data_IF_198558754065
#
_entry.id   IF_198558754065
#
_cell.length_a   1.000
_cell.length_b   1.000
_cell.length_c   1.000
_cell.angle_alpha   90.00
_cell.angle_beta   90.00
_cell.angle_gamma   90.00
#
_symmetry.space_group_name_H-M   'P 1'
#
loop_
_entity.id
_entity.type
_entity.pdbx_description
1 polymer ?
2 non-polymer ?
3 non-polymer ?
4 water ?
#
# COMPACT_ATOMS: atom_id res chain seq x y z
N UNK A 1 -3.99 -14.72 24.97
CA UNK A 1 -5.21 -14.40 25.65
C UNK A 1 -5.60 -12.98 25.55
N UNK A 2 -4.78 -12.09 26.00
CA UNK A 2 -5.21 -10.71 26.05
C UNK A 2 -5.49 -10.07 24.70
N UNK A 3 -4.56 -10.24 23.78
CA UNK A 3 -4.73 -9.67 22.47
C UNK A 3 -4.55 -10.57 21.28
N UNK A 4 -5.51 -10.52 20.37
CA UNK A 4 -5.35 -11.20 19.10
C UNK A 4 -4.92 -10.18 18.05
N UNK A 5 -3.75 -10.40 17.45
CA UNK A 5 -3.28 -9.57 16.36
C UNK A 5 -3.57 -10.29 15.04
N UNK A 6 -4.28 -9.61 14.14
CA UNK A 6 -4.61 -10.19 12.84
C UNK A 6 -3.57 -9.71 11.83
N UNK A 7 -2.72 -10.63 11.38
CA UNK A 7 -1.72 -10.32 10.38
C UNK A 7 -0.32 -10.25 11.00
N UNK A 8 0.65 -10.80 10.28
CA UNK A 8 2.05 -10.78 10.69
C UNK A 8 2.94 -10.17 9.61
N UNK A 9 2.42 -9.21 8.87
CA UNK A 9 3.24 -8.36 8.04
C UNK A 9 3.93 -7.30 8.90
N UNK A 10 4.46 -6.28 8.21
CA UNK A 10 5.24 -5.24 8.90
C UNK A 10 4.44 -4.64 10.05
N UNK A 11 3.14 -4.41 9.85
CA UNK A 11 2.35 -3.77 10.89
C UNK A 11 2.16 -4.69 12.10
N UNK A 12 1.68 -5.92 11.86
CA UNK A 12 1.44 -6.84 12.96
C UNK A 12 2.68 -7.24 13.72
N UNK A 13 3.81 -7.37 13.02
CA UNK A 13 5.06 -7.61 13.74
C UNK A 13 5.39 -6.45 14.67
N UNK A 14 5.14 -5.21 14.22
CA UNK A 14 5.39 -4.07 15.09
C UNK A 14 4.47 -4.09 16.31
N UNK A 15 3.21 -4.48 16.11
CA UNK A 15 2.26 -4.60 17.22
C UNK A 15 2.72 -5.68 18.21
N UNK A 16 3.08 -6.86 17.68
CA UNK A 16 3.58 -7.91 18.56
C UNK A 16 4.79 -7.47 19.37
N UNK A 17 5.72 -6.76 18.73
CA UNK A 17 6.88 -6.21 19.43
C UNK A 17 6.46 -5.26 20.54
N UNK A 18 5.52 -4.35 20.26
CA UNK A 18 5.12 -3.38 21.27
C UNK A 18 4.40 -4.06 22.43
N UNK A 19 3.53 -5.02 22.13
CA UNK A 19 2.86 -5.77 23.18
C UNK A 19 3.88 -6.57 23.98
N UNK A 20 4.85 -7.21 23.35
CA UNK A 20 5.82 -8.07 24.07
C UNK A 20 6.65 -7.23 25.06
N UNK A 21 6.93 -6.01 24.71
CA UNK A 21 7.73 -5.17 25.53
C UNK A 21 7.03 -4.72 26.77
N UNK A 22 5.73 -4.86 26.81
CA UNK A 22 4.96 -4.46 27.96
C UNK A 22 4.44 -5.63 28.75
N UNK A 23 4.78 -6.82 28.37
CA UNK A 23 4.31 -7.99 29.05
C UNK A 23 2.92 -8.39 28.73
N UNK A 24 2.40 -7.87 27.64
CA UNK A 24 1.06 -8.17 27.28
C UNK A 24 1.00 -9.39 26.44
N UNK A 25 0.28 -10.38 26.88
CA UNK A 25 0.15 -11.60 26.16
C UNK A 25 -0.66 -11.40 24.94
N UNK A 26 -0.27 -12.08 23.90
CA UNK A 26 -0.92 -12.00 22.65
C UNK A 26 -0.56 -13.16 21.76
N UNK A 27 -1.38 -13.31 20.73
CA UNK A 27 -1.18 -14.27 19.70
C UNK A 27 -1.39 -13.50 18.39
N UNK A 28 -0.61 -13.83 17.39
CA UNK A 28 -0.74 -13.21 16.09
C UNK A 28 -1.09 -14.22 15.04
N UNK A 29 -2.17 -13.97 14.38
CA UNK A 29 -2.65 -14.89 13.39
C UNK A 29 -2.42 -14.50 11.94
N UNK A 30 -1.70 -15.33 11.23
CA UNK A 30 -1.33 -15.07 9.85
C UNK A 30 -1.77 -16.14 8.84
N UNK A 31 -2.37 -15.70 7.75
CA UNK A 31 -2.86 -16.59 6.72
C UNK A 31 -1.77 -17.28 5.97
N UNK A 32 -0.68 -16.58 5.75
CA UNK A 32 0.40 -17.08 5.00
C UNK A 32 1.27 -18.02 5.73
N UNK A 33 2.12 -18.72 4.90
CA UNK A 33 3.03 -19.62 5.56
C UNK A 33 4.21 -19.04 6.29
N UNK A 34 4.42 -17.75 6.23
CA UNK A 34 5.48 -17.08 6.97
C UNK A 34 5.09 -15.63 7.24
N UNK A 35 5.93 -14.94 7.98
CA UNK A 35 5.70 -13.53 8.28
C UNK A 35 6.22 -12.70 7.12
N UNK A 36 5.90 -11.40 7.12
CA UNK A 36 6.40 -10.48 6.11
C UNK A 36 5.32 -9.78 5.33
N UNK A 37 4.09 -10.29 5.32
CA UNK A 37 3.05 -9.63 4.54
C UNK A 37 3.34 -9.70 3.06
N UNK A 38 3.11 -8.59 2.36
CA UNK A 38 3.20 -8.61 0.89
C UNK A 38 4.64 -8.89 0.46
N UNK A 39 5.62 -8.56 1.30
CA UNK A 39 7.02 -8.56 0.88
C UNK A 39 7.58 -9.96 0.64
N UNK A 40 6.98 -11.00 1.22
CA UNK A 40 7.42 -12.37 1.00
C UNK A 40 6.71 -13.08 -0.14
N UNK A 41 5.65 -12.51 -0.65
CA UNK A 41 4.86 -13.20 -1.67
C UNK A 41 5.58 -13.41 -2.99
N UNK A 42 6.22 -12.36 -3.51
CA UNK A 42 7.02 -12.63 -4.69
C UNK A 42 8.20 -13.40 -4.14
N UNK A 43 8.63 -14.42 -4.78
CA UNK A 43 9.67 -15.19 -4.13
C UNK A 43 9.07 -16.48 -3.69
N UNK A 44 7.80 -16.45 -3.40
CA UNK A 44 7.10 -17.64 -3.06
C UNK A 44 6.11 -17.87 -4.20
N UNK A 45 6.21 -17.07 -5.24
CA UNK A 45 5.39 -17.24 -6.38
C UNK A 45 3.96 -16.98 -6.06
N UNK A 46 3.69 -16.52 -4.87
CA UNK A 46 2.34 -16.27 -4.45
C UNK A 46 1.71 -15.07 -5.07
N UNK A 47 0.43 -15.15 -5.35
CA UNK A 47 -0.27 -14.06 -5.94
C UNK A 47 -0.52 -12.98 -4.93
N UNK A 48 -0.14 -11.78 -5.27
CA UNK A 48 -0.27 -10.67 -4.38
C UNK A 48 0.06 -9.39 -5.03
N UNK A 49 0.06 -8.30 -4.22
CA UNK A 49 0.37 -7.03 -4.88
C UNK A 49 1.75 -6.82 -5.46
N UNK A 50 2.69 -7.54 -4.98
CA UNK A 50 3.98 -7.43 -5.53
C UNK A 50 4.33 -8.16 -6.79
N UNK A 51 5.55 -8.00 -7.19
CA UNK A 51 6.06 -8.60 -8.38
C UNK A 51 7.54 -8.85 -8.17
N UNK A 52 8.12 -9.71 -8.96
CA UNK A 52 9.52 -10.10 -8.81
C UNK A 52 10.57 -9.02 -9.03
N UNK A 53 10.19 -7.95 -9.67
CA UNK A 53 11.13 -6.85 -9.79
C UNK A 53 10.91 -5.74 -8.77
N UNK A 54 9.98 -5.93 -7.86
CA UNK A 54 9.62 -4.89 -6.91
C UNK A 54 10.76 -4.64 -5.93
N UNK A 55 11.15 -3.37 -5.80
CA UNK A 55 12.07 -2.87 -4.79
C UNK A 55 11.36 -1.82 -3.96
N UNK A 56 11.94 -1.53 -2.80
CA UNK A 56 11.54 -0.34 -2.07
C UNK A 56 11.68 0.88 -2.97
N UNK A 57 10.80 1.80 -2.72
CA UNK A 57 10.87 3.08 -3.29
C UNK A 57 11.10 4.08 -2.15
N UNK A 58 11.36 3.59 -0.97
CA UNK A 58 11.69 4.37 0.19
C UNK A 58 13.08 3.97 0.65
N UNK A 59 13.78 4.86 1.28
CA UNK A 59 15.11 4.64 1.78
C UNK A 59 15.16 3.57 2.83
N UNK A 60 16.17 2.76 2.79
CA UNK A 60 16.30 1.68 3.70
C UNK A 60 16.33 2.04 5.17
N UNK A 61 16.97 3.10 5.53
CA UNK A 61 17.12 3.51 6.92
C UNK A 61 15.85 4.16 7.47
N UNK A 62 14.94 4.61 6.60
CA UNK A 62 13.64 5.10 7.04
C UNK A 62 12.52 4.08 6.88
N UNK A 63 12.80 2.92 6.29
CA UNK A 63 11.82 1.86 6.15
C UNK A 63 12.01 0.77 7.18
N UNK A 64 13.24 0.56 7.65
CA UNK A 64 13.48 -0.40 8.69
C UNK A 64 12.93 0.06 10.03
N UNK A 65 12.69 -0.90 10.92
CA UNK A 65 12.34 -0.57 12.30
C UNK A 65 13.48 0.22 12.95
N UNK A 66 13.10 1.24 13.74
CA UNK A 66 14.10 2.17 14.27
C UNK A 66 15.10 1.48 15.21
N UNK A 67 14.68 0.43 15.94
CA UNK A 67 15.57 -0.29 16.85
C UNK A 67 16.20 -1.53 16.20
N UNK A 68 16.08 -1.70 14.88
CA UNK A 68 16.51 -2.92 14.20
C UNK A 68 16.91 -2.60 12.76
N UNK A 69 18.10 -2.03 12.57
CA UNK A 69 18.49 -1.60 11.22
C UNK A 69 18.65 -2.79 10.28
N UNK A 70 18.37 -2.55 9.00
CA UNK A 70 18.62 -3.56 7.99
C UNK A 70 20.14 -3.75 7.82
N UNK A 71 20.56 -4.88 7.26
CA UNK A 71 22.01 -5.12 7.10
C UNK A 71 22.68 -3.97 6.37
N UNK A 72 23.89 -3.64 6.81
CA UNK A 72 24.61 -2.53 6.20
C UNK A 72 24.90 -2.79 4.74
N UNK A 73 25.01 -4.06 4.35
CA UNK A 73 25.24 -4.39 2.95
C UNK A 73 24.02 -4.11 2.08
N UNK A 74 22.83 -3.99 2.67
CA UNK A 74 21.66 -3.70 1.86
C UNK A 74 21.85 -2.36 1.15
N UNK A 75 21.33 -2.23 -0.05
CA UNK A 75 21.40 -0.95 -0.77
C UNK A 75 20.32 -0.01 -0.24
N UNK A 76 20.29 1.19 -0.81
CA UNK A 76 19.24 2.16 -0.48
C UNK A 76 17.85 1.60 -0.77
N UNK A 77 17.67 0.92 -1.90
CA UNK A 77 16.38 0.33 -2.28
C UNK A 77 16.51 -1.19 -2.38
N UNK A 78 16.36 -1.89 -1.25
CA UNK A 78 16.42 -3.37 -1.27
C UNK A 78 15.33 -4.00 -2.12
N UNK A 79 15.64 -5.19 -2.63
CA UNK A 79 14.66 -6.01 -3.34
C UNK A 79 13.66 -6.60 -2.36
N UNK A 80 12.48 -6.97 -2.87
CA UNK A 80 11.43 -7.59 -2.05
C UNK A 80 11.96 -8.78 -1.24
N UNK A 81 12.83 -9.60 -1.82
CA UNK A 81 13.37 -10.76 -1.10
C UNK A 81 14.23 -10.32 0.10
N UNK A 82 14.96 -9.23 -0.05
CA UNK A 82 15.77 -8.71 1.03
C UNK A 82 14.89 -8.15 2.15
N UNK A 83 13.78 -7.51 1.78
CA UNK A 83 12.86 -6.95 2.77
C UNK A 83 12.19 -8.08 3.54
N UNK A 84 11.68 -9.08 2.81
CA UNK A 84 11.07 -10.26 3.43
C UNK A 84 12.05 -10.96 4.38
N UNK A 85 13.29 -11.17 3.93
CA UNK A 85 14.28 -11.79 4.80
C UNK A 85 14.55 -10.92 6.03
N UNK A 86 14.60 -9.60 5.85
CA UNK A 86 14.79 -8.70 6.97
C UNK A 86 13.64 -8.79 7.98
N UNK A 87 12.42 -8.86 7.54
CA UNK A 87 11.27 -8.91 8.43
C UNK A 87 11.17 -10.21 9.24
N UNK A 88 11.54 -11.31 8.64
CA UNK A 88 11.60 -12.56 9.35
C UNK A 88 12.72 -12.51 10.40
N UNK A 89 13.86 -11.89 10.07
CA UNK A 89 14.97 -11.71 11.01
C UNK A 89 14.53 -10.91 12.23
N UNK A 90 13.75 -9.87 12.03
CA UNK A 90 13.18 -9.12 13.14
C UNK A 90 12.34 -10.00 14.04
N UNK A 91 11.46 -10.75 13.46
CA UNK A 91 10.59 -11.63 14.22
C UNK A 91 11.36 -12.61 15.07
N UNK A 92 12.40 -13.16 14.52
CA UNK A 92 13.25 -14.03 15.25
C UNK A 92 13.93 -13.27 16.41
N UNK A 93 14.55 -12.14 16.13
CA UNK A 93 15.22 -11.34 17.14
C UNK A 93 14.31 -10.83 18.22
N UNK A 94 13.18 -10.34 17.81
CA UNK A 94 12.22 -9.85 18.78
C UNK A 94 11.51 -10.96 19.55
N UNK A 95 11.73 -12.22 19.21
CA UNK A 95 11.11 -13.32 19.95
C UNK A 95 9.61 -13.43 19.74
N UNK A 96 9.14 -13.17 18.51
CA UNK A 96 7.70 -13.09 18.25
C UNK A 96 7.10 -14.39 17.75
N UNK A 97 7.89 -15.25 17.16
CA UNK A 97 7.35 -16.44 16.50
C UNK A 97 6.59 -17.47 17.36
N UNK A 98 6.87 -17.55 18.63
CA UNK A 98 6.16 -18.42 19.53
C UNK A 98 4.79 -17.88 19.80
N UNK A 99 4.53 -16.66 19.36
CA UNK A 99 3.24 -16.03 19.49
C UNK A 99 2.55 -15.97 18.13
N UNK A 100 3.15 -16.49 17.09
CA UNK A 100 2.57 -16.40 15.79
C UNK A 100 2.00 -17.72 15.32
N UNK A 101 0.78 -17.68 14.85
CA UNK A 101 0.17 -18.85 14.33
C UNK A 101 0.06 -18.72 12.85
N UNK A 102 0.91 -19.45 12.17
CA UNK A 102 0.92 -19.39 10.74
C UNK A 102 -0.12 -20.25 10.09
N UNK A 103 -0.34 -20.04 8.81
CA UNK A 103 -1.35 -20.73 8.08
C UNK A 103 -2.68 -20.78 8.83
N UNK A 104 -3.01 -19.67 9.45
CA UNK A 104 -4.20 -19.51 10.21
C UNK A 104 -4.91 -18.28 9.71
N UNK A 105 -6.03 -18.50 9.11
CA UNK A 105 -6.85 -17.41 8.58
C UNK A 105 -7.97 -17.09 9.57
N UNK A 106 -8.09 -15.81 9.91
CA UNK A 106 -9.21 -15.34 10.72
C UNK A 106 -10.45 -15.24 9.83
N UNK A 107 -11.51 -15.91 10.25
CA UNK A 107 -12.76 -15.98 9.49
C UNK A 107 -13.77 -14.95 9.98
N UNK A 108 -13.92 -14.77 11.30
CA UNK A 108 -14.90 -13.84 11.84
C UNK A 108 -14.39 -13.26 13.15
N UNK A 109 -14.73 -11.99 13.38
CA UNK A 109 -14.41 -11.30 14.63
C UNK A 109 -15.69 -10.58 15.07
N UNK A 110 -16.21 -10.94 16.25
CA UNK A 110 -17.45 -10.36 16.77
C UNK A 110 -17.24 -9.89 18.20
N UNK A 111 -17.85 -8.75 18.52
CA UNK A 111 -17.79 -8.21 19.88
C UNK A 111 -18.86 -8.87 20.74
N UNK A 112 -18.45 -9.49 21.84
CA UNK A 112 -19.41 -10.10 22.75
C UNK A 112 -19.96 -9.06 23.72
N UNK A 113 -21.17 -9.31 24.21
CA UNK A 113 -21.88 -8.32 25.02
C UNK A 113 -21.17 -7.99 26.32
N UNK A 114 -20.29 -8.87 26.81
CA UNK A 114 -19.59 -8.55 28.05
C UNK A 114 -18.24 -7.88 27.81
N UNK A 115 -17.85 -7.63 26.55
CA UNK A 115 -16.64 -6.88 26.29
C UNK A 115 -15.61 -7.57 25.41
N UNK A 116 -15.23 -8.80 25.73
CA UNK A 116 -14.25 -9.50 24.88
C UNK A 116 -14.79 -9.81 23.49
N UNK A 117 -13.89 -10.33 22.66
CA UNK A 117 -14.14 -10.57 21.26
C UNK A 117 -14.04 -12.07 20.97
N UNK A 118 -15.00 -12.61 20.23
CA UNK A 118 -14.93 -14.00 19.80
C UNK A 118 -14.32 -14.02 18.39
N UNK A 119 -13.24 -14.72 18.26
CA UNK A 119 -12.57 -14.84 16.99
C UNK A 119 -12.56 -16.27 16.51
N UNK A 120 -13.06 -16.47 15.30
CA UNK A 120 -13.04 -17.77 14.70
C UNK A 120 -11.98 -17.86 13.65
N UNK A 121 -11.14 -18.85 13.77
CA UNK A 121 -10.06 -19.04 12.86
C UNK A 121 -10.04 -20.41 12.19
N UNK A 122 -9.50 -20.45 10.98
CA UNK A 122 -9.36 -21.72 10.26
C UNK A 122 -7.92 -22.10 9.98
N UNK A 123 -7.51 -23.23 10.50
CA UNK A 123 -6.17 -23.72 10.27
C UNK A 123 -5.86 -24.38 8.96
N UNK A 124 -4.74 -25.08 8.91
CA UNK A 124 -4.34 -25.70 7.66
C UNK A 124 -5.27 -26.82 7.23
N UNK A 125 -5.78 -27.60 8.17
CA UNK A 125 -6.73 -28.63 7.85
C UNK A 125 -7.94 -28.05 7.22
N UNK A 126 -8.44 -26.98 7.82
CA UNK A 126 -9.67 -26.38 7.34
C UNK A 126 -10.54 -26.39 8.56
N UNK A 127 -10.02 -26.95 9.64
CA UNK A 127 -10.74 -26.93 10.87
C UNK A 127 -11.03 -25.51 11.34
N UNK A 128 -12.02 -25.36 12.21
CA UNK A 128 -12.33 -24.05 12.68
C UNK A 128 -12.25 -24.06 14.16
N UNK A 129 -11.64 -23.05 14.67
CA UNK A 129 -11.52 -22.89 16.12
C UNK A 129 -12.15 -21.56 16.50
N UNK A 130 -12.84 -21.55 17.64
CA UNK A 130 -13.46 -20.36 18.21
C UNK A 130 -12.73 -19.99 19.50
N UNK A 131 -12.12 -18.81 19.52
CA UNK A 131 -11.46 -18.36 20.74
C UNK A 131 -11.96 -16.98 21.12
N UNK A 132 -11.92 -16.69 22.42
CA UNK A 132 -12.23 -15.38 22.96
C UNK A 132 -10.92 -14.69 23.35
N UNK A 133 -10.86 -13.39 23.09
CA UNK A 133 -9.69 -12.57 23.37
C UNK A 133 -10.18 -11.29 23.99
N UNK A 134 -9.34 -10.71 24.84
CA UNK A 134 -9.76 -9.47 25.48
C UNK A 134 -9.86 -8.34 24.46
N UNK A 135 -8.87 -8.22 23.57
CA UNK A 135 -8.84 -7.14 22.57
C UNK A 135 -8.29 -7.66 21.25
N UNK A 136 -8.62 -6.95 20.19
CA UNK A 136 -8.25 -7.34 18.83
C UNK A 136 -7.54 -6.17 18.16
N UNK A 137 -6.37 -6.42 17.59
CA UNK A 137 -5.67 -5.41 16.80
C UNK A 137 -5.65 -5.90 15.35
N UNK A 138 -6.24 -5.10 14.47
CA UNK A 138 -6.34 -5.42 13.07
C UNK A 138 -5.11 -4.86 12.36
N UNK A 139 -4.32 -5.75 11.77
CA UNK A 139 -3.11 -5.39 11.01
C UNK A 139 -3.09 -6.15 9.69
N UNK A 140 -4.24 -6.21 9.04
CA UNK A 140 -4.44 -7.08 7.89
C UNK A 140 -4.16 -6.39 6.56
N UNK A 141 -3.60 -5.17 6.58
CA UNK A 141 -3.23 -4.45 5.37
C UNK A 141 -4.46 -3.92 4.65
N UNK A 142 -4.27 -3.07 3.67
CA UNK A 142 -5.34 -2.59 2.88
C UNK A 142 -5.18 -2.86 1.36
N UNK A 143 -4.26 -3.68 0.94
CA UNK A 143 -4.05 -3.98 -0.45
C UNK A 143 -4.55 -5.39 -0.69
N UNK A 144 -5.77 -5.61 -0.33
CA UNK A 144 -6.37 -6.92 -0.40
C UNK A 144 -7.09 -7.32 -1.62
N UNK A 145 -8.10 -6.59 -2.03
CA UNK A 145 -8.88 -6.93 -3.16
C UNK A 145 -8.54 -6.14 -4.35
N UNK A 146 -8.44 -6.81 -5.48
CA UNK A 146 -8.16 -6.09 -6.73
C UNK A 146 -9.30 -5.17 -7.11
N UNK A 147 -8.93 -4.00 -7.60
CA UNK A 147 -9.91 -3.06 -8.13
C UNK A 147 -9.72 -2.96 -9.64
N UNK A 148 -10.59 -3.57 -10.42
CA UNK A 148 -10.55 -3.49 -11.90
C UNK A 148 -11.50 -2.37 -12.31
N UNK A 149 -11.31 -1.74 -13.49
CA UNK A 149 -12.13 -0.60 -13.88
C UNK A 149 -13.62 -0.90 -13.88
N UNK A 150 -14.42 0.05 -13.40
CA UNK A 150 -15.88 -0.20 -13.20
C UNK A 150 -16.43 -0.85 -14.45
N UNK A 151 -16.43 -0.19 -15.62
CA UNK A 151 -16.81 -0.86 -16.82
C UNK A 151 -15.54 -1.30 -17.56
N UNK A 152 -15.38 -2.59 -17.77
CA UNK A 152 -14.29 -3.01 -18.65
C UNK A 152 -14.70 -2.51 -20.03
N UNK A 153 -13.78 -2.09 -20.91
CA UNK A 153 -14.15 -1.55 -22.23
C UNK A 153 -14.96 -2.59 -23.00
N UNK A 154 -15.77 -2.09 -23.93
CA UNK A 154 -16.63 -2.95 -24.73
C UNK A 154 -15.81 -4.04 -25.41
N UNK A 155 -16.41 -5.22 -25.53
CA UNK A 155 -15.78 -6.33 -26.22
C UNK A 155 -14.85 -7.20 -25.39
N UNK A 156 -14.68 -6.89 -24.10
CA UNK A 156 -13.76 -7.68 -23.28
C UNK A 156 -14.12 -9.16 -23.26
N UNK A 157 -15.42 -9.49 -23.36
CA UNK A 157 -15.85 -10.89 -23.33
C UNK A 157 -15.40 -11.65 -24.58
N UNK A 158 -15.20 -10.96 -25.70
CA UNK A 158 -14.72 -11.61 -26.90
C UNK A 158 -13.30 -11.18 -27.19
N UNK A 159 -12.41 -11.36 -26.22
CA UNK A 159 -11.01 -10.97 -26.35
C UNK A 159 -10.17 -12.22 -26.52
N UNK A 160 -9.35 -12.24 -27.57
CA UNK A 160 -8.59 -13.43 -27.90
C UNK A 160 -7.49 -13.74 -26.90
N UNK A 161 -7.11 -12.77 -26.07
CA UNK A 161 -6.05 -12.94 -25.11
C UNK A 161 -6.54 -12.88 -23.67
N UNK A 162 -5.60 -12.67 -22.76
CA UNK A 162 -5.85 -12.77 -21.33
C UNK A 162 -5.88 -11.38 -20.69
N UNK A 163 -6.96 -11.08 -19.99
CA UNK A 163 -7.08 -9.85 -19.20
C UNK A 163 -6.80 -10.22 -17.74
N UNK A 164 -5.82 -9.55 -17.14
CA UNK A 164 -5.48 -9.83 -15.76
C UNK A 164 -5.26 -8.53 -15.00
N UNK A 165 -5.26 -8.65 -13.67
CA UNK A 165 -4.93 -7.58 -12.73
C UNK A 165 -3.47 -7.70 -12.33
N UNK A 166 -2.90 -6.61 -11.81
CA UNK A 166 -1.52 -6.66 -11.37
C UNK A 166 -1.31 -7.66 -10.24
N UNK A 167 -2.35 -8.02 -9.54
CA UNK A 167 -2.24 -9.02 -8.50
C UNK A 167 -1.83 -10.34 -9.07
N UNK A 168 -2.33 -10.64 -10.24
CA UNK A 168 -2.02 -11.86 -10.91
C UNK A 168 -0.69 -11.78 -11.61
N UNK A 169 -0.08 -10.61 -11.69
CA UNK A 169 1.18 -10.47 -12.39
C UNK A 169 2.33 -10.85 -11.56
N UNK A 170 3.22 -11.65 -12.07
CA UNK A 170 4.41 -11.99 -11.31
C UNK A 170 5.78 -11.61 -11.88
N UNK A 171 6.08 -11.97 -13.13
CA UNK A 171 7.41 -11.72 -13.69
C UNK A 171 7.53 -11.12 -15.05
N UNK A 172 6.86 -11.60 -16.03
CA UNK A 172 7.12 -10.96 -17.30
C UNK A 172 7.89 -11.76 -18.25
N UNK A 173 8.76 -12.59 -17.73
CA UNK A 173 9.37 -13.55 -18.56
C UNK A 173 8.18 -14.43 -18.90
N UNK A 174 7.06 -14.28 -18.19
CA UNK A 174 5.84 -15.01 -18.48
C UNK A 174 5.14 -14.40 -19.65
N UNK A 175 5.71 -13.35 -20.20
CA UNK A 175 5.15 -12.68 -21.35
C UNK A 175 6.21 -12.49 -22.41
N UNK A 176 7.29 -13.24 -22.32
CA UNK A 176 8.36 -13.16 -23.27
C UNK A 176 7.86 -13.27 -24.68
N UNK A 177 8.36 -12.45 -25.55
CA UNK A 177 7.92 -12.47 -26.92
C UNK A 177 6.51 -12.05 -27.18
N UNK A 178 5.74 -11.69 -26.17
CA UNK A 178 4.38 -11.27 -26.38
C UNK A 178 4.20 -9.80 -26.49
N UNK A 179 2.96 -9.43 -26.68
CA UNK A 179 2.57 -8.07 -26.82
C UNK A 179 1.57 -7.74 -25.74
N UNK A 180 1.86 -6.75 -24.92
CA UNK A 180 1.08 -6.42 -23.76
C UNK A 180 0.78 -4.99 -23.47
N UNK A 181 -0.42 -4.75 -23.02
CA UNK A 181 -0.87 -3.43 -22.63
C UNK A 181 -0.92 -3.37 -21.12
N UNK A 182 -0.40 -2.30 -20.54
CA UNK A 182 -0.51 -2.02 -19.12
C UNK A 182 -1.43 -0.82 -18.96
N UNK A 183 -2.41 -0.94 -18.07
CA UNK A 183 -3.41 0.10 -17.84
C UNK A 183 -3.10 0.74 -16.49
N UNK A 184 -2.84 2.03 -16.50
CA UNK A 184 -2.67 2.80 -15.29
C UNK A 184 -1.36 3.54 -15.29
N UNK A 185 -1.16 4.32 -14.24
CA UNK A 185 0.08 5.06 -14.13
C UNK A 185 0.55 5.18 -12.67
N UNK A 186 0.12 4.28 -11.80
CA UNK A 186 0.60 4.22 -10.44
C UNK A 186 1.94 3.54 -10.34
N UNK A 187 2.33 3.21 -9.10
CA UNK A 187 3.61 2.56 -8.87
C UNK A 187 3.66 1.21 -9.57
N UNK A 188 2.61 0.42 -9.42
CA UNK A 188 2.57 -0.90 -10.07
C UNK A 188 2.66 -0.77 -11.58
N UNK A 189 1.93 0.19 -12.16
CA UNK A 189 1.85 0.31 -13.61
C UNK A 189 3.21 0.59 -14.22
N UNK A 190 3.94 1.57 -13.68
CA UNK A 190 5.22 1.94 -14.27
C UNK A 190 6.26 0.83 -14.04
N UNK A 191 6.28 0.24 -12.84
CA UNK A 191 7.21 -0.86 -12.58
C UNK A 191 6.93 -2.05 -13.50
N UNK A 192 5.65 -2.38 -13.71
CA UNK A 192 5.32 -3.57 -14.48
C UNK A 192 5.61 -3.33 -15.96
N UNK A 193 5.22 -2.17 -16.48
CA UNK A 193 5.60 -1.77 -17.83
C UNK A 193 7.12 -1.84 -18.01
N UNK A 194 7.87 -1.21 -17.10
CA UNK A 194 9.33 -1.24 -17.18
C UNK A 194 9.84 -2.68 -17.27
N UNK A 195 9.32 -3.55 -16.41
CA UNK A 195 9.74 -4.95 -16.45
C UNK A 195 9.37 -5.60 -17.78
N UNK A 196 8.16 -5.42 -18.24
CA UNK A 196 7.66 -5.97 -19.48
C UNK A 196 8.48 -5.49 -20.66
N UNK A 197 8.98 -4.29 -20.52
CA UNK A 197 9.77 -3.66 -21.50
C UNK A 197 11.05 -4.35 -21.81
N UNK A 198 11.44 -5.33 -21.05
CA UNK A 198 12.61 -6.08 -21.29
C UNK A 198 12.32 -7.54 -21.56
N UNK A 199 11.08 -7.88 -21.76
CA UNK A 199 10.78 -9.23 -22.01
C UNK A 199 9.86 -9.38 -23.19
N UNK A 200 8.82 -8.59 -23.21
CA UNK A 200 7.86 -8.60 -24.24
C UNK A 200 8.35 -7.99 -25.46
N UNK A 201 7.62 -8.22 -26.51
CA UNK A 201 7.98 -7.70 -27.77
C UNK A 201 7.53 -6.32 -27.91
N UNK A 202 6.39 -6.03 -27.35
CA UNK A 202 5.87 -4.71 -27.37
C UNK A 202 5.13 -4.45 -26.07
N UNK A 203 5.40 -3.33 -25.46
CA UNK A 203 4.79 -2.93 -24.23
C UNK A 203 4.11 -1.58 -24.40
N UNK A 204 2.83 -1.53 -24.24
CA UNK A 204 2.07 -0.31 -24.33
C UNK A 204 1.57 0.14 -22.97
N UNK A 205 1.56 1.43 -22.71
CA UNK A 205 1.20 1.98 -21.39
C UNK A 205 -0.04 2.88 -21.55
N UNK A 206 -1.21 2.33 -21.36
CA UNK A 206 -2.49 3.01 -21.51
C UNK A 206 -2.80 3.90 -20.34
N UNK A 207 -2.80 5.18 -20.55
CA UNK A 207 -3.06 6.12 -19.51
C UNK A 207 -4.19 7.06 -19.79
N UNK A 208 -5.06 7.24 -18.83
CA UNK A 208 -6.14 8.19 -19.01
C UNK A 208 -5.94 9.47 -18.28
N UNK A 209 -5.72 9.35 -17.00
CA UNK A 209 -5.54 10.50 -16.21
C UNK A 209 -4.11 10.60 -15.82
N UNK A 210 -3.55 11.73 -16.08
CA UNK A 210 -2.18 11.93 -15.77
C UNK A 210 -1.74 12.10 -14.36
N UNK A 211 -0.66 11.46 -14.02
CA UNK A 211 -0.04 11.65 -12.72
C UNK A 211 1.35 12.25 -12.92
N UNK A 212 1.83 12.92 -11.88
CA UNK A 212 3.19 13.44 -11.88
C UNK A 212 4.15 12.28 -11.63
N UNK A 213 5.04 12.04 -12.58
CA UNK A 213 6.06 11.01 -12.46
C UNK A 213 7.34 11.66 -11.97
N UNK A 214 7.89 11.13 -10.88
CA UNK A 214 9.00 11.76 -10.18
C UNK A 214 10.12 10.73 -10.10
N UNK A 215 11.38 11.10 -10.32
CA UNK A 215 12.46 10.16 -10.06
C UNK A 215 12.51 9.81 -8.57
N UNK A 216 13.05 8.62 -8.28
CA UNK A 216 13.19 8.23 -6.89
C UNK A 216 14.08 9.19 -6.12
N UNK A 217 14.90 9.96 -6.84
CA UNK A 217 15.98 10.74 -6.27
C UNK A 217 16.05 12.09 -6.95
N UNK A 218 16.23 13.15 -6.14
CA UNK A 218 16.65 14.46 -6.62
C UNK A 218 17.85 14.92 -5.80
N UNK A 219 18.82 15.58 -6.44
CA UNK A 219 20.06 16.01 -5.78
C UNK A 219 20.83 14.85 -5.17
N UNK A 220 20.64 13.63 -5.65
CA UNK A 220 21.24 12.48 -5.00
C UNK A 220 20.49 11.97 -3.78
N UNK A 221 19.49 12.70 -3.30
CA UNK A 221 18.74 12.31 -2.11
C UNK A 221 17.42 11.69 -2.50
N UNK A 222 16.98 10.72 -1.74
CA UNK A 222 15.71 10.17 -1.98
C UNK A 222 14.68 11.16 -1.58
N UNK A 223 13.55 11.08 -2.23
CA UNK A 223 12.50 12.03 -2.00
C UNK A 223 12.01 12.00 -0.58
N UNK A 224 12.07 10.85 0.07
CA UNK A 224 11.68 10.76 1.45
C UNK A 224 12.74 11.31 2.39
N UNK A 225 13.98 11.30 1.97
CA UNK A 225 15.07 11.87 2.74
C UNK A 225 15.03 13.34 2.62
N UNK A 226 14.50 13.80 1.54
CA UNK A 226 14.32 15.20 1.31
C UNK A 226 13.28 15.71 2.26
N UNK A 227 12.18 15.04 2.45
CA UNK A 227 11.15 15.60 3.32
C UNK A 227 11.53 15.72 4.77
N UNK A 228 12.60 15.08 5.16
CA UNK A 228 13.02 15.10 6.53
C UNK A 228 14.07 16.13 6.69
N UNK A 229 14.66 16.54 5.61
CA UNK A 229 15.69 17.53 5.67
C UNK A 229 15.15 18.77 6.25
N UNK A 230 15.96 19.42 7.05
CA UNK A 230 15.49 20.59 7.75
C UNK A 230 15.28 21.78 6.84
N UNK A 231 16.08 21.92 5.82
CA UNK A 231 15.85 23.02 4.88
C UNK A 231 14.52 22.85 4.15
N UNK A 232 14.10 21.62 3.89
CA UNK A 232 12.83 21.41 3.23
C UNK A 232 11.69 21.70 4.16
N UNK A 233 11.88 21.50 5.46
CA UNK A 233 10.74 21.71 6.38
C UNK A 233 10.65 23.20 6.68
N UNK A 234 11.75 23.94 6.47
CA UNK A 234 11.81 25.41 6.67
C UNK A 234 11.13 26.13 5.51
N UNK A 235 10.93 25.45 4.40
CA UNK A 235 10.31 26.09 3.21
C UNK A 235 8.79 26.09 3.35
N UNK A 236 8.16 27.07 2.70
CA UNK A 236 6.69 27.16 2.74
C UNK A 236 6.09 26.18 1.72
N UNK A 237 4.86 25.71 1.95
CA UNK A 237 4.22 24.72 1.08
C UNK A 237 4.33 25.13 -0.40
N UNK A 238 4.38 26.42 -0.69
CA UNK A 238 4.57 26.82 -2.11
C UNK A 238 6.06 26.96 -2.43
N UNK A 239 6.91 27.22 -1.45
CA UNK A 239 8.31 27.29 -1.77
C UNK A 239 8.77 25.85 -2.13
N UNK A 240 8.06 24.88 -1.59
CA UNK A 240 8.36 23.51 -1.80
C UNK A 240 7.90 23.07 -3.17
N UNK A 241 6.67 23.38 -3.46
CA UNK A 241 6.09 23.03 -4.70
C UNK A 241 6.89 23.69 -5.75
N UNK A 242 7.30 24.90 -5.51
CA UNK A 242 8.07 25.62 -6.46
C UNK A 242 9.40 24.98 -6.68
N UNK A 243 10.00 24.54 -5.60
CA UNK A 243 11.31 23.91 -5.63
C UNK A 243 11.31 22.60 -6.40
N UNK A 244 10.26 21.85 -6.27
CA UNK A 244 10.12 20.60 -6.92
C UNK A 244 9.84 20.78 -8.37
N UNK A 245 8.96 21.70 -8.70
CA UNK A 245 8.62 21.91 -10.06
C UNK A 245 9.81 22.27 -10.88
N UNK A 246 10.71 23.05 -10.34
CA UNK A 246 11.89 23.42 -11.04
C UNK A 246 12.86 22.26 -11.11
N UNK A 247 12.99 21.49 -10.05
CA UNK A 247 13.88 20.37 -10.05
C UNK A 247 13.41 19.34 -11.01
N UNK A 248 12.12 19.14 -11.16
CA UNK A 248 11.63 18.16 -12.08
C UNK A 248 11.92 18.51 -13.52
N UNK A 249 11.73 19.76 -13.84
CA UNK A 249 11.96 20.25 -15.14
C UNK A 249 13.39 20.01 -15.56
N UNK A 250 14.31 20.28 -14.68
CA UNK A 250 15.69 20.06 -14.96
C UNK A 250 16.00 18.59 -15.04
N UNK A 251 15.41 17.79 -14.21
CA UNK A 251 15.75 16.36 -14.14
C UNK A 251 15.18 15.58 -15.32
N UNK A 252 14.01 15.93 -15.78
CA UNK A 252 13.38 15.24 -16.87
C UNK A 252 12.50 16.01 -17.84
N UNK A 253 12.42 17.32 -17.76
CA UNK A 253 11.58 18.04 -18.67
C UNK A 253 10.14 18.00 -18.33
N UNK A 254 9.28 17.94 -19.33
CA UNK A 254 7.85 17.94 -19.18
C UNK A 254 7.22 16.67 -19.53
N UNK A 255 6.21 16.30 -18.80
CA UNK A 255 5.53 15.06 -19.06
C UNK A 255 4.93 14.92 -20.41
N UNK A 256 4.43 15.99 -20.96
CA UNK A 256 3.81 15.94 -22.24
C UNK A 256 4.76 15.62 -23.34
N UNK A 257 6.02 15.84 -23.10
CA UNK A 257 7.02 15.55 -24.09
C UNK A 257 7.30 14.08 -24.17
N UNK A 258 6.71 13.31 -23.31
CA UNK A 258 6.91 11.91 -23.34
C UNK A 258 5.69 11.23 -23.85
N UNK A 259 4.72 11.97 -24.29
CA UNK A 259 3.53 11.41 -24.80
C UNK A 259 2.63 11.05 -23.70
N UNK A 260 2.85 11.59 -22.52
CA UNK A 260 1.99 11.32 -21.41
C UNK A 260 1.09 12.48 -21.19
N UNK A 261 -0.10 12.19 -20.56
CA UNK A 261 -0.95 13.34 -20.35
C UNK A 261 -0.52 14.15 -19.17
N UNK A 262 -0.60 15.44 -19.26
CA UNK A 262 -0.27 16.30 -18.17
C UNK A 262 -1.33 16.24 -17.14
N UNK A 263 -0.88 16.17 -15.85
CA UNK A 263 -1.90 16.11 -14.83
C UNK A 263 -2.69 17.39 -14.73
N UNK A 264 -3.84 17.33 -14.11
CA UNK A 264 -4.65 18.51 -13.94
C UNK A 264 -4.43 19.20 -12.62
N UNK A 265 -3.47 18.68 -11.88
CA UNK A 265 -3.24 19.19 -10.52
C UNK A 265 -1.74 19.39 -10.32
N UNK A 266 -1.32 20.32 -9.44
CA UNK A 266 0.08 20.49 -9.13
C UNK A 266 0.75 19.27 -8.52
N UNK A 267 2.07 19.22 -8.57
CA UNK A 267 2.83 18.03 -8.11
C UNK A 267 2.32 17.44 -6.78
N UNK A 268 2.18 18.22 -5.72
CA UNK A 268 1.86 17.61 -4.39
C UNK A 268 0.38 17.32 -4.25
N UNK A 269 -0.43 18.00 -5.01
CA UNK A 269 -1.86 17.66 -5.03
C UNK A 269 -1.93 16.31 -5.74
N UNK A 270 -2.62 15.31 -5.17
CA UNK A 270 -2.70 13.95 -5.75
C UNK A 270 -1.47 13.10 -5.47
N UNK A 271 -1.49 11.87 -6.00
CA UNK A 271 -0.38 10.93 -5.75
C UNK A 271 0.69 11.04 -6.82
N UNK A 272 1.94 11.14 -6.40
CA UNK A 272 3.07 11.15 -7.35
C UNK A 272 3.44 9.69 -7.62
N UNK A 273 3.96 9.43 -8.81
CA UNK A 273 4.45 8.07 -9.11
C UNK A 273 5.98 8.16 -9.17
N UNK A 274 6.68 7.33 -8.41
CA UNK A 274 8.14 7.30 -8.37
C UNK A 274 8.65 6.24 -9.34
N UNK A 275 9.61 6.63 -10.18
CA UNK A 275 10.23 5.67 -11.10
C UNK A 275 11.52 6.28 -11.62
N UNK A 276 12.61 5.53 -11.58
CA UNK A 276 13.81 5.93 -12.28
C UNK A 276 13.82 5.48 -13.74
N UNK A 277 12.79 4.75 -14.19
CA UNK A 277 12.89 4.01 -15.45
C UNK A 277 11.92 4.45 -16.54
N UNK A 278 10.66 4.75 -16.18
CA UNK A 278 9.57 4.68 -17.18
C UNK A 278 9.78 5.70 -18.30
N UNK A 279 10.20 6.92 -17.96
CA UNK A 279 10.43 7.95 -18.98
C UNK A 279 11.52 7.53 -19.94
N UNK A 280 12.59 6.93 -19.42
CA UNK A 280 13.68 6.49 -20.28
C UNK A 280 13.22 5.33 -21.17
N UNK A 281 12.47 4.37 -20.60
CA UNK A 281 11.93 3.29 -21.42
C UNK A 281 11.11 3.85 -22.58
N UNK A 282 10.42 4.98 -22.38
CA UNK A 282 9.64 5.56 -23.46
C UNK A 282 10.57 6.15 -24.53
N UNK A 283 11.63 6.86 -24.11
CA UNK A 283 12.57 7.42 -25.06
C UNK A 283 13.26 6.36 -25.90
N UNK A 284 13.49 5.18 -25.33
CA UNK A 284 14.13 4.10 -26.08
C UNK A 284 13.14 3.29 -26.90
N UNK A 285 11.87 3.70 -26.93
CA UNK A 285 10.89 2.93 -27.67
C UNK A 285 10.52 1.60 -27.04
N UNK A 286 11.01 1.30 -25.84
CA UNK A 286 10.66 0.03 -25.23
C UNK A 286 9.30 0.05 -24.54
N UNK A 287 8.74 1.22 -24.28
CA UNK A 287 7.36 1.37 -23.81
C UNK A 287 6.70 2.43 -24.65
N UNK A 288 5.49 2.14 -25.16
CA UNK A 288 4.73 3.07 -26.02
C UNK A 288 3.54 3.62 -25.25
N UNK A 289 3.48 4.92 -24.98
CA UNK A 289 2.33 5.46 -24.24
C UNK A 289 1.10 5.57 -25.14
N UNK A 290 -0.02 5.25 -24.55
CA UNK A 290 -1.28 5.32 -25.21
C UNK A 290 -2.36 5.93 -24.35
N UNK A 291 -3.51 6.34 -24.99
CA UNK A 291 -4.58 6.81 -24.09
C UNK A 291 -5.43 5.63 -23.63
N UNK A 292 -6.63 5.89 -23.16
CA UNK A 292 -7.45 4.82 -22.69
C UNK A 292 -7.83 3.79 -23.73
N UNK A 293 -8.20 2.64 -23.28
CA UNK A 293 -8.67 1.58 -24.10
C UNK A 293 -10.14 1.81 -24.39
N UNK A 294 -10.50 1.80 -25.65
CA UNK A 294 -11.88 2.00 -26.06
C UNK A 294 -12.64 0.72 -26.36
N UNK A 295 -11.93 -0.32 -26.74
CA UNK A 295 -12.53 -1.59 -27.02
C UNK A 295 -11.58 -2.72 -27.28
N UNK A 296 -12.10 -3.91 -27.31
CA UNK A 296 -11.37 -5.09 -27.60
C UNK A 296 -11.91 -5.74 -28.85
N UNK A 297 -11.05 -5.90 -29.85
CA UNK A 297 -11.43 -6.50 -31.16
C UNK A 297 -10.62 -7.77 -31.34
N UNK A 298 -11.10 -8.89 -30.83
CA UNK A 298 -10.38 -10.16 -30.92
C UNK A 298 -9.00 -10.13 -30.31
N UNK A 299 -7.98 -10.12 -31.16
CA UNK A 299 -6.58 -10.10 -30.70
C UNK A 299 -6.08 -8.66 -30.67
N UNK A 300 -6.99 -7.71 -30.84
CA UNK A 300 -6.54 -6.30 -30.92
C UNK A 300 -7.23 -5.39 -29.90
N UNK A 301 -6.49 -4.42 -29.39
CA UNK A 301 -6.96 -3.42 -28.52
C UNK A 301 -7.07 -2.11 -29.26
N UNK A 302 -8.23 -1.49 -29.19
CA UNK A 302 -8.49 -0.19 -29.80
C UNK A 302 -8.52 0.87 -28.72
N UNK A 303 -7.83 1.99 -28.96
CA UNK A 303 -7.72 3.08 -28.01
C UNK A 303 -8.58 4.26 -28.44
N UNK A 304 -8.86 5.14 -27.48
CA UNK A 304 -9.78 6.24 -27.67
C UNK A 304 -9.31 7.27 -28.69
N UNK A 305 -8.11 7.11 -29.25
CA UNK A 305 -7.65 8.00 -30.31
C UNK A 305 -7.77 7.35 -31.68
N UNK A 306 -8.48 6.22 -31.80
CA UNK A 306 -8.65 5.53 -33.05
C UNK A 306 -7.55 4.54 -33.40
N UNK A 307 -6.41 4.57 -32.70
CA UNK A 307 -5.35 3.61 -32.99
C UNK A 307 -5.68 2.26 -32.39
N UNK A 308 -4.97 1.23 -32.87
CA UNK A 308 -5.21 -0.12 -32.40
C UNK A 308 -3.91 -0.90 -32.47
N UNK A 309 -3.79 -1.92 -31.61
CA UNK A 309 -2.59 -2.75 -31.58
C UNK A 309 -2.98 -4.19 -31.29
N UNK A 310 -2.34 -5.15 -31.94
CA UNK A 310 -2.48 -6.53 -31.50
C UNK A 310 -1.92 -6.66 -30.09
N UNK A 311 -2.63 -7.41 -29.24
CA UNK A 311 -2.23 -7.60 -27.86
C UNK A 311 -2.59 -8.99 -27.39
N UNK A 312 -1.61 -9.68 -26.81
CA UNK A 312 -1.87 -10.99 -26.21
C UNK A 312 -2.41 -10.85 -24.79
N UNK A 313 -2.04 -9.78 -24.08
CA UNK A 313 -2.47 -9.60 -22.70
C UNK A 313 -2.71 -8.14 -22.40
N UNK A 314 -3.55 -7.89 -21.39
CA UNK A 314 -3.73 -6.57 -20.78
C UNK A 314 -3.63 -6.73 -19.26
N UNK A 315 -2.76 -5.96 -18.64
CA UNK A 315 -2.52 -6.02 -17.20
C UNK A 315 -3.08 -4.75 -16.56
N UNK A 316 -4.16 -4.91 -15.78
CA UNK A 316 -4.82 -3.78 -15.15
C UNK A 316 -4.11 -3.44 -13.84
N UNK A 317 -3.44 -2.29 -13.81
CA UNK A 317 -2.72 -1.81 -12.63
C UNK A 317 -3.50 -0.71 -11.95
N UNK A 318 -4.72 -1.06 -11.55
CA UNK A 318 -5.72 -0.08 -11.14
C UNK A 318 -5.97 -0.13 -9.64
N UNK A 319 -5.17 -0.88 -8.90
CA UNK A 319 -5.11 -0.73 -7.48
C UNK A 319 -5.91 -1.78 -6.74
N UNK A 320 -6.21 -1.47 -5.49
CA UNK A 320 -6.80 -2.42 -4.56
C UNK A 320 -7.88 -1.73 -3.76
N UNK A 321 -8.88 -2.52 -3.38
CA UNK A 321 -9.93 -2.07 -2.47
C UNK A 321 -9.59 -2.47 -1.06
N UNK A 322 -9.93 -1.60 -0.13
CA UNK A 322 -9.72 -1.83 1.29
C UNK A 322 -10.94 -2.58 1.82
N UNK A 323 -10.72 -3.79 2.34
CA UNK A 323 -11.79 -4.70 2.70
C UNK A 323 -11.42 -5.39 4.01
N UNK A 324 -12.44 -5.80 4.77
CA UNK A 324 -12.23 -6.48 6.04
C UNK A 324 -13.27 -7.58 6.21
N UNK A 325 -13.13 -8.69 5.47
CA UNK A 325 -14.22 -9.67 5.39
C UNK A 325 -14.55 -10.33 6.71
N UNK A 326 -13.63 -10.29 7.69
CA UNK A 326 -13.85 -10.90 8.99
C UNK A 326 -14.56 -9.97 9.96
N UNK A 327 -14.80 -8.71 9.56
CA UNK A 327 -15.59 -7.78 10.35
C UNK A 327 -16.98 -7.71 9.74
N UNK A 328 -18.00 -8.31 10.38
CA UNK A 328 -19.33 -8.32 9.73
C UNK A 328 -19.86 -6.95 9.37
N UNK A 329 -19.73 -5.96 10.25
CA UNK A 329 -20.20 -4.61 9.91
C UNK A 329 -19.15 -3.79 9.19
N UNK A 330 -17.98 -4.36 8.92
CA UNK A 330 -16.92 -3.67 8.21
C UNK A 330 -16.18 -2.69 9.08
N UNK A 331 -15.14 -2.12 8.49
CA UNK A 331 -14.41 -1.05 9.15
C UNK A 331 -15.34 0.16 9.31
N UNK A 332 -15.28 0.87 10.40
CA UNK A 332 -16.12 2.04 10.60
C UNK A 332 -15.87 3.07 9.55
N UNK A 333 -16.95 3.49 8.93
CA UNK A 333 -16.85 4.48 7.84
C UNK A 333 -18.00 5.49 8.00
N UNK A 334 -17.96 6.58 7.23
CA UNK A 334 -18.97 7.66 7.35
C UNK A 334 -19.96 7.65 6.18
N UNK A 335 -20.21 6.52 5.53
CA UNK A 335 -21.16 6.37 4.40
C UNK A 335 -20.48 6.84 3.14
N UNK A 336 -19.92 8.04 3.16
CA UNK A 336 -19.19 8.57 1.98
C UNK A 336 -18.08 7.57 1.65
N UNK A 337 -17.79 6.63 2.55
CA UNK A 337 -16.71 5.65 2.36
C UNK A 337 -15.51 6.14 3.13
N UNK A 338 -15.68 7.27 3.80
CA UNK A 338 -14.57 7.87 4.58
C UNK A 338 -14.36 7.03 5.84
N UNK A 339 -13.12 6.66 6.07
CA UNK A 339 -12.78 5.87 7.30
C UNK A 339 -13.04 6.73 8.54
N UNK A 340 -13.58 6.12 9.57
CA UNK A 340 -13.92 6.83 10.82
C UNK A 340 -13.12 6.23 11.99
N UNK A 341 -11.85 6.57 12.07
CA UNK A 341 -10.99 6.04 13.15
C UNK A 341 -10.28 7.19 13.88
N UNK A 342 -10.38 7.25 15.18
CA UNK A 342 -9.73 8.29 15.98
C UNK A 342 -8.23 8.20 15.93
N UNK A 343 -7.61 9.27 15.48
CA UNK A 343 -6.18 9.31 15.26
C UNK A 343 -5.82 8.20 14.30
N UNK A 344 -6.73 7.89 13.40
CA UNK A 344 -6.57 6.87 12.37
C UNK A 344 -6.45 5.45 12.89
N UNK A 345 -6.77 5.25 14.15
CA UNK A 345 -6.53 3.95 14.75
C UNK A 345 -7.75 3.37 15.43
N UNK A 346 -8.52 4.21 16.13
CA UNK A 346 -9.46 3.72 17.14
C UNK A 346 -10.89 3.94 16.66
N UNK A 347 -11.70 2.93 16.72
CA UNK A 347 -13.10 3.11 16.42
C UNK A 347 -13.71 3.83 17.58
N UNK A 348 -14.64 4.70 17.35
CA UNK A 348 -15.21 5.45 18.41
C UNK A 348 -16.20 4.72 19.26
N UNK A 349 -16.74 3.66 18.73
CA UNK A 349 -17.74 2.90 19.39
C UNK A 349 -17.47 1.47 19.66
N UNK A 350 -16.29 0.98 19.41
CA UNK A 350 -15.98 -0.41 19.62
C UNK A 350 -14.77 -0.58 20.52
N UNK A 351 -15.05 -0.55 21.87
CA UNK A 351 -13.91 -0.68 22.77
C UNK A 351 -13.16 -1.91 22.61
N UNK A 352 -11.86 -1.83 22.67
CA UNK A 352 -11.02 -3.00 22.55
C UNK A 352 -10.68 -3.43 21.14
N UNK A 353 -10.98 -2.62 20.14
CA UNK A 353 -10.63 -2.90 18.74
C UNK A 353 -9.73 -1.80 18.19
N UNK A 354 -8.70 -2.19 17.44
CA UNK A 354 -7.74 -1.23 16.93
C UNK A 354 -7.33 -1.60 15.50
N UNK A 355 -6.99 -0.57 14.73
CA UNK A 355 -6.53 -0.73 13.34
C UNK A 355 -5.15 -0.09 13.22
N UNK A 356 -4.18 -0.88 12.84
CA UNK A 356 -2.77 -0.41 12.73
C UNK A 356 -2.30 -0.65 11.29
N UNK A 357 -1.74 0.37 10.66
CA UNK A 357 -1.25 0.28 9.27
C UNK A 357 -2.18 0.85 8.23
N UNK A 358 -3.33 1.35 8.66
CA UNK A 358 -4.40 1.85 7.77
C UNK A 358 -4.18 3.35 7.63
N UNK A 359 -2.98 3.71 7.24
CA UNK A 359 -2.59 5.12 7.02
C UNK A 359 -1.80 5.17 5.71
N UNK A 360 -1.95 6.23 4.94
CA UNK A 360 -1.18 6.37 3.75
C UNK A 360 -0.41 7.63 3.78
N UNK A 361 0.83 7.59 4.18
CA UNK A 361 1.66 8.79 4.28
C UNK A 361 2.49 8.98 3.04
N UNK A 362 3.32 10.03 3.02
CA UNK A 362 4.34 10.18 1.99
C UNK A 362 5.59 9.47 2.52
N UNK A 363 6.03 8.45 1.81
CA UNK A 363 7.16 7.68 2.27
C UNK A 363 6.76 6.46 3.09
N UNK A 364 7.76 5.93 3.81
CA UNK A 364 7.58 4.66 4.49
C UNK A 364 6.61 4.78 5.66
N UNK A 365 5.84 3.72 5.87
CA UNK A 365 4.84 3.68 6.93
C UNK A 365 5.43 3.28 8.28
N UNK A 366 6.71 2.88 8.32
CA UNK A 366 7.24 2.15 9.47
C UNK A 366 7.22 2.97 10.76
N UNK A 367 7.68 4.22 10.71
CA UNK A 367 7.65 5.02 11.93
C UNK A 367 6.23 5.25 12.41
N UNK A 368 5.26 5.32 11.47
CA UNK A 368 3.87 5.51 11.86
C UNK A 368 3.35 4.28 12.60
N UNK A 369 3.59 3.09 12.07
CA UNK A 369 3.01 1.92 12.72
C UNK A 369 3.72 1.66 14.02
N UNK A 370 5.00 2.06 14.12
CA UNK A 370 5.71 1.92 15.39
C UNK A 370 5.07 2.78 16.47
N UNK A 371 4.68 4.01 16.12
CA UNK A 371 4.05 4.87 17.12
C UNK A 371 2.63 4.41 17.44
N UNK A 372 1.92 3.94 16.42
CA UNK A 372 0.59 3.37 16.63
C UNK A 372 0.66 2.14 17.53
N UNK A 373 1.61 1.24 17.23
CA UNK A 373 1.77 0.01 18.01
C UNK A 373 2.03 0.34 19.47
N UNK A 374 2.99 1.25 19.73
CA UNK A 374 3.32 1.62 21.11
C UNK A 374 2.11 2.21 21.82
N UNK A 375 1.39 3.11 21.15
CA UNK A 375 0.22 3.71 21.78
C UNK A 375 -0.85 2.66 22.05
N UNK A 376 -1.12 1.78 21.07
CA UNK A 376 -2.12 0.73 21.26
C UNK A 376 -1.75 -0.18 22.44
N UNK A 377 -0.46 -0.51 22.60
CA UNK A 377 -0.07 -1.35 23.73
C UNK A 377 -0.39 -0.67 25.05
N UNK A 378 -0.17 0.65 25.13
CA UNK A 378 -0.51 1.35 26.36
C UNK A 378 -2.03 1.48 26.52
N UNK A 379 -2.78 1.58 25.43
CA UNK A 379 -4.23 1.54 25.54
C UNK A 379 -4.68 0.19 26.09
N UNK A 380 -4.05 -0.90 25.62
CA UNK A 380 -4.47 -2.25 26.01
C UNK A 380 -4.30 -2.47 27.51
N UNK A 381 -3.15 -2.09 28.09
CA UNK A 381 -2.99 -2.39 29.50
C UNK A 381 -3.28 -1.19 30.39
N UNK A 382 -4.03 -0.20 29.87
CA UNK A 382 -4.60 0.82 30.72
C UNK A 382 -3.70 1.99 31.05
N UNK A 383 -2.47 2.00 30.53
CA UNK A 383 -1.58 3.13 30.79
C UNK A 383 -1.94 4.37 29.98
N UNK A 384 -2.68 4.23 28.87
CA UNK A 384 -3.24 5.37 28.17
C UNK A 384 -4.77 5.23 28.11
N UNK A 385 -5.46 6.35 27.89
CA UNK A 385 -6.92 6.37 27.86
C UNK A 385 -7.42 7.16 26.67
N UNK A 386 -8.68 6.94 26.34
CA UNK A 386 -9.32 7.52 25.16
C UNK A 386 -10.30 8.61 25.57
N UNK A 387 -10.66 9.49 24.64
CA UNK A 387 -11.78 10.42 24.89
C UNK A 387 -13.10 9.68 24.89
N UNK A 388 -14.14 10.35 25.38
CA UNK A 388 -15.48 9.84 25.16
C UNK A 388 -15.78 9.77 23.66
N UNK A 389 -16.78 8.95 23.31
CA UNK A 389 -17.04 8.67 21.91
C UNK A 389 -17.35 9.94 21.12
N UNK A 390 -18.12 10.86 21.69
CA UNK A 390 -18.42 12.10 20.99
C UNK A 390 -17.14 12.86 20.67
N UNK A 391 -16.25 12.98 21.64
CA UNK A 391 -15.02 13.72 21.41
C UNK A 391 -14.14 13.03 20.38
N UNK A 392 -14.06 11.69 20.43
CA UNK A 392 -13.36 10.98 19.36
C UNK A 392 -14.00 11.30 18.00
N UNK A 393 -15.33 11.28 17.94
CA UNK A 393 -16.00 11.66 16.70
C UNK A 393 -15.66 13.09 16.29
N UNK A 394 -15.44 13.97 17.26
CA UNK A 394 -15.04 15.33 16.93
C UNK A 394 -13.69 15.36 16.19
N UNK A 395 -12.70 14.59 16.67
CA UNK A 395 -11.42 14.54 15.95
C UNK A 395 -11.58 13.95 14.56
N UNK A 396 -12.47 12.96 14.42
CA UNK A 396 -12.68 12.31 13.12
C UNK A 396 -13.29 13.31 12.13
N UNK A 397 -14.32 14.04 12.57
CA UNK A 397 -14.93 15.04 11.70
C UNK A 397 -13.95 16.12 11.28
N UNK A 398 -13.13 16.58 12.23
CA UNK A 398 -12.13 17.60 11.89
C UNK A 398 -11.11 17.07 10.88
N UNK A 399 -10.67 15.82 11.06
CA UNK A 399 -9.70 15.25 10.14
C UNK A 399 -10.30 15.07 8.75
N UNK A 400 -11.55 14.64 8.67
CA UNK A 400 -12.17 14.45 7.36
C UNK A 400 -12.37 15.77 6.63
N UNK A 401 -12.89 16.79 7.33
CA UNK A 401 -13.06 18.08 6.68
C UNK A 401 -11.75 18.59 6.11
N UNK A 402 -10.65 18.43 6.86
CA UNK A 402 -9.35 18.80 6.33
C UNK A 402 -8.92 17.97 5.14
N UNK A 403 -9.42 16.73 5.05
CA UNK A 403 -9.08 15.87 3.92
C UNK A 403 -9.83 16.28 2.66
N UNK A 404 -11.11 16.59 2.79
CA UNK A 404 -11.92 16.95 1.65
C UNK A 404 -11.44 18.25 1.12
N UNK A 405 -11.03 19.09 2.01
CA UNK A 405 -10.52 20.35 1.68
C UNK A 405 -9.25 20.19 0.95
N UNK A 406 -8.51 19.13 1.22
CA UNK A 406 -7.22 18.95 0.58
C UNK A 406 -7.14 18.07 -0.62
N UNK A 407 -7.67 16.90 -0.54
CA UNK A 407 -7.65 16.03 -1.64
C UNK A 407 -9.05 15.85 -2.13
N UNK A 408 -9.99 16.65 -1.66
CA UNK A 408 -11.39 16.58 -2.00
C UNK A 408 -11.79 15.14 -1.95
N UNK A 409 -12.73 14.73 -2.76
CA UNK A 409 -13.10 13.33 -2.80
C UNK A 409 -12.24 12.69 -3.84
N UNK A 410 -11.90 11.45 -3.61
CA UNK A 410 -11.13 10.63 -4.50
C UNK A 410 -11.29 9.33 -3.77
N UNK A 411 -10.37 8.40 -3.93
CA UNK A 411 -10.49 7.13 -3.27
C UNK A 411 -9.34 6.91 -2.35
N UNK A 412 -9.62 6.41 -1.18
CA UNK A 412 -8.57 6.18 -0.20
C UNK A 412 -8.02 7.42 0.44
N UNK A 413 -8.64 8.56 0.18
CA UNK A 413 -8.16 9.79 0.73
C UNK A 413 -8.26 9.87 2.23
N UNK A 414 -9.16 9.11 2.80
CA UNK A 414 -9.48 9.19 4.21
C UNK A 414 -8.52 8.37 5.10
N UNK A 415 -7.37 7.93 4.60
CA UNK A 415 -6.32 7.36 5.45
C UNK A 415 -5.01 8.09 5.17
N UNK A 416 -5.08 9.24 4.49
CA UNK A 416 -3.88 9.98 4.14
C UNK A 416 -3.48 10.88 5.30
N UNK A 417 -2.20 10.82 5.65
CA UNK A 417 -1.64 11.69 6.69
C UNK A 417 -0.27 12.14 6.22
N UNK A 418 0.18 13.26 6.78
CA UNK A 418 1.54 13.71 6.54
C UNK A 418 2.41 13.28 7.71
N UNK A 419 3.44 12.48 7.41
CA UNK A 419 4.19 11.72 8.41
C UNK A 419 4.69 12.62 9.54
N UNK A 420 5.07 13.85 9.20
CA UNK A 420 5.66 14.77 10.13
C UNK A 420 4.77 15.13 11.31
N UNK A 421 3.66 15.81 11.04
CA UNK A 421 2.75 16.18 12.15
C UNK A 421 2.08 14.99 12.81
N UNK A 422 1.87 13.89 12.09
CA UNK A 422 1.24 12.72 12.69
C UNK A 422 2.13 12.10 13.76
N UNK A 423 3.40 11.85 13.42
CA UNK A 423 4.36 11.34 14.39
C UNK A 423 4.55 12.31 15.55
N UNK A 424 4.36 13.58 15.30
CA UNK A 424 4.55 14.58 16.31
C UNK A 424 3.69 14.47 17.55
N UNK A 425 2.52 13.89 17.44
CA UNK A 425 1.69 13.74 18.59
C UNK A 425 1.87 12.43 19.35
N UNK A 426 2.89 11.68 19.00
CA UNK A 426 3.18 10.46 19.69
C UNK A 426 4.50 10.66 20.33
#
# INVERSE_FOLDING_TARGET
MRVCVIGAGLSGLAVGHALKERGISFVCLEKAPDVGGIWRQPGAGERGPGYRTLHLNTAKQLTGYADFPMPDAYPLYPRHSQVAAYLRSFAEWAGLLDHVELRTEVVSVRQDADGPWTVVSRGADGAQVSRRFEQVVVASGHHNEPALPDPLPAGADSFAGTILHSLDYRDGGDFAGRRVVVVGLGASAVDIAADLSRHAERTLLSVRRGLHIVPKQLFGMSVDEIAEAPWWNEMSFDERRRWVEQALLVARGRLSDYGLPEPDHPVFSSATTLSDEILSRIRHGAVTPKPAIASFDGDRVVFTDGTSEPADAVVYCTGFHMTFPFLPAGCPMSADGSVELYRRVVPADRPGLYFVGLVRPVGAITRLVEAQAEWVARLVDGAAVLPAADQMREEIGTYLTGIVQRYGRTEGASIQVDVGPYLAEFRESLPV
#
